data_IF_232146020740
#
_entry.id   IF_232146020740
#
_cell.length_a   1.000
_cell.length_b   1.000
_cell.length_c   1.000
_cell.angle_alpha   90.00
_cell.angle_beta   90.00
_cell.angle_gamma   90.00
#
_symmetry.space_group_name_H-M   'P 1'
#
loop_
_entity.id
_entity.type
_entity.pdbx_description
1 polymer ?
#
# COMPACT_ATOMS: atom_id res chain seq x y z
N UNK A 1 -1.32 18.12 8.71
CA UNK A 1 -1.87 16.73 8.67
C UNK A 1 -0.57 15.80 7.53
N UNK A 2 -0.51 15.13 7.54
CA UNK A 2 0.60 14.53 6.13
C UNK A 2 -0.40 13.59 5.41
N UNK A 3 0.05 13.20 4.45
CA UNK A 3 -0.59 12.80 3.07
C UNK A 3 0.72 12.15 2.86
N UNK A 4 0.03 10.63 2.19
CA UNK A 4 0.48 9.47 1.98
C UNK A 4 -0.11 8.90 0.53
N UNK A 5 0.95 7.71 0.64
CA UNK A 5 0.46 6.87 -1.11
C UNK A 5 0.29 5.77 -0.36
N UNK A 6 -0.32 4.80 -0.36
CA UNK A 6 -0.53 3.26 -0.38
C UNK A 6 -1.14 2.60 -1.26
N UNK A 7 -0.07 1.55 -1.84
CA UNK A 7 -0.37 0.69 -2.76
C UNK A 7 -0.43 -1.03 -2.59
N UNK A 8 -1.56 -1.36 -3.55
CA UNK A 8 -1.78 -2.44 -3.09
C UNK A 8 -2.00 -2.97 -4.48
N UNK A 9 -0.81 -3.93 -4.54
CA UNK A 9 -0.15 -4.93 -5.92
C UNK A 9 -0.70 -5.74 -5.58
N UNK A 10 -1.70 -6.29 -6.59
CA UNK A 10 -2.89 -7.44 -7.11
C UNK A 10 -1.96 -8.02 -8.26
N UNK A 11 -1.93 -9.66 -7.81
CA UNK A 11 -1.75 -10.57 -8.86
C UNK A 11 -2.11 -12.24 -8.23
N UNK A 12 -3.00 -12.32 -9.30
CA UNK A 12 -3.79 -14.12 -9.45
C UNK A 12 -4.12 -14.36 -7.80
N UNK A 13 -5.26 -12.95 -7.65
CA UNK A 13 -6.30 -13.44 -6.37
C UNK A 13 -5.65 -13.18 -4.71
N UNK A 14 -4.53 -12.71 -5.00
CA UNK A 14 -3.19 -12.12 -4.03
C UNK A 14 -2.90 -11.06 -4.02
N UNK A 15 -2.59 -10.29 -3.12
CA UNK A 15 -1.96 -9.08 -2.73
C UNK A 15 -0.52 -9.00 -1.63
N UNK A 16 0.10 -7.86 -2.34
CA UNK A 16 1.66 -7.87 -1.82
C UNK A 16 1.17 -7.36 -0.63
N UNK A 17 1.41 -7.54 0.66
CA UNK A 17 1.21 -6.92 2.20
C UNK A 17 3.22 -6.73 2.69
N UNK A 18 3.31 -5.48 3.61
CA UNK A 18 4.42 -5.83 4.05
C UNK A 18 4.38 -6.13 5.82
N UNK A 19 5.68 -6.66 6.24
CA UNK A 19 6.00 -6.08 7.79
C UNK A 19 6.71 -4.81 7.72
N UNK A 20 6.12 -3.93 8.80
CA UNK A 20 6.87 -2.88 8.58
C UNK A 20 8.30 -2.67 9.82
N UNK A 21 9.60 -2.53 9.42
CA UNK A 21 10.28 -2.08 10.45
C UNK A 21 10.37 -2.23 11.98
N UNK A 22 10.77 -2.76 13.09
CA UNK A 22 10.57 -2.49 14.07
C UNK A 22 10.89 -0.55 14.71
N UNK A 23 11.75 -0.22 13.27
CA UNK A 23 12.72 0.97 13.77
C UNK A 23 11.72 1.92 12.95
N UNK A 24 10.47 1.59 11.89
CA UNK A 24 9.61 3.00 12.01
C UNK A 24 9.01 3.80 13.14
N UNK A 25 9.22 5.11 13.05
CA UNK A 25 8.51 5.73 14.24
C UNK A 25 6.67 5.65 14.21
N UNK A 26 6.16 5.43 13.20
CA UNK A 26 4.41 4.90 13.21
C UNK A 26 4.52 3.79 12.71
N UNK A 27 3.49 3.05 13.22
CA UNK A 27 2.83 1.61 13.34
C UNK A 27 3.96 0.50 13.08
N UNK A 28 4.94 0.92 14.03
CA UNK A 28 6.34 -0.45 13.65
C UNK A 28 6.05 -1.60 14.01
N UNK A 29 6.82 -2.59 13.04
CA UNK A 29 6.71 -4.05 13.33
C UNK A 29 5.03 -4.75 13.07
N UNK A 30 4.21 -3.86 12.37
CA UNK A 30 3.16 -4.30 12.30
C UNK A 30 2.68 -5.21 10.49
N UNK A 31 2.04 -5.73 10.13
CA UNK A 31 1.54 -6.28 8.92
C UNK A 31 0.71 -5.05 8.31
N UNK A 32 0.84 -4.58 7.25
CA UNK A 32 0.30 -3.64 6.38
C UNK A 32 0.48 -3.51 5.05
N UNK A 33 -0.22 -2.79 4.27
CA UNK A 33 -0.67 -2.29 2.61
C UNK A 33 0.86 -1.23 2.46
N UNK A 34 1.77 -1.76 1.99
CA UNK A 34 2.65 -0.59 1.65
C UNK A 34 2.79 0.44 1.05
N UNK A 35 3.56 1.64 1.45
CA UNK A 35 3.24 2.92 1.23
C UNK A 35 4.27 4.20 1.83
N UNK A 36 4.34 4.95 2.13
CA UNK A 36 5.03 6.44 2.12
C UNK A 36 4.22 7.70 2.39
N UNK A 37 5.19 8.68 2.74
CA UNK A 37 4.75 9.91 3.05
C UNK A 37 5.02 10.68 1.55
N UNK A 38 4.12 11.63 0.92
CA UNK A 38 4.09 12.63 -0.59
C UNK A 38 5.27 13.99 0.26
N UNK A 39 5.81 13.69 -0.56
CA UNK A 39 7.15 14.85 -0.73
C UNK A 39 6.48 16.14 -1.13
N UNK A 40 6.87 17.93 -0.62
CA UNK A 40 6.86 18.53 -0.76
C UNK A 40 7.35 18.63 -2.67
N UNK A 41 6.27 19.21 -3.44
CA UNK A 41 6.30 19.09 -4.64
C UNK A 41 5.68 18.36 -5.66
N UNK A 42 5.18 17.23 -4.52
CA UNK A 42 4.95 15.94 -5.89
C UNK A 42 3.53 15.81 -5.21
N UNK A 43 2.60 15.58 -6.62
CA UNK A 43 1.43 15.08 -6.89
C UNK A 43 1.30 13.51 -6.03
N UNK A 44 0.47 12.82 -6.12
CA UNK A 44 0.17 11.87 -5.66
C UNK A 44 0.43 10.44 -7.02
N UNK A 45 0.24 11.03 -8.11
CA UNK A 45 0.96 9.97 -9.22
C UNK A 45 2.63 10.03 -9.00
N UNK A 46 3.45 10.93 -8.68
CA UNK A 46 4.89 10.99 -9.09
C UNK A 46 5.15 10.80 -7.44
N UNK A 47 4.79 10.60 -6.00
CA UNK A 47 4.85 10.05 -5.02
C UNK A 47 4.68 8.63 -5.31
N UNK A 48 3.59 8.09 -5.50
CA UNK A 48 3.41 6.57 -6.16
C UNK A 48 4.20 6.11 -7.01
N UNK A 49 5.02 6.53 -7.85
CA UNK A 49 6.04 5.58 -8.60
C UNK A 49 7.38 5.90 -8.11
N UNK A 50 7.35 7.34 -6.82
CA UNK A 50 8.66 6.98 -6.12
C UNK A 50 8.80 6.33 -5.02
N UNK A 51 7.30 5.93 -4.43
CA UNK A 51 7.55 5.02 -3.09
C UNK A 51 7.78 3.60 -3.58
N UNK A 52 7.00 3.04 -4.57
CA UNK A 52 6.94 2.19 -5.21
C UNK A 52 8.34 1.72 -5.84
N UNK A 53 8.91 2.53 -6.24
CA UNK A 53 10.36 2.39 -6.58
C UNK A 53 11.27 2.10 -5.12
N UNK A 54 11.22 2.77 -4.33
CA UNK A 54 11.75 2.79 -3.13
C UNK A 54 11.84 1.81 -2.63
N UNK A 55 10.54 0.93 -2.06
CA UNK A 55 10.33 0.30 -1.37
C UNK A 55 10.41 -1.61 -2.06
N UNK A 56 9.78 -1.45 -3.49
CA UNK A 56 10.18 -2.65 -4.02
C UNK A 56 10.56 -2.79 -5.31
N UNK A 57 11.55 -1.58 -5.68
CA UNK A 57 12.61 -1.81 -6.55
C UNK A 57 11.56 -1.31 -8.21
N UNK A 58 10.11 -1.57 -8.22
CA UNK A 58 9.78 -1.45 -9.60
C UNK A 58 8.99 -0.43 -9.63
N UNK A 59 8.47 -0.15 -11.04
CA UNK A 59 7.79 0.82 -11.86
C UNK A 59 6.23 0.15 -11.76
N UNK A 60 5.64 1.19 -11.86
CA UNK A 60 4.48 0.38 -11.42
C UNK A 60 3.88 1.11 -12.82
N UNK A 61 3.23 0.19 -14.09
CA UNK A 61 3.14 0.81 -15.22
C UNK A 61 1.38 0.54 -14.95
N UNK A 62 0.72 0.19 -14.15
CA UNK A 62 -0.63 0.48 -14.60
C UNK A 62 -1.23 0.86 -12.98
N UNK A 63 -1.94 1.53 -12.70
CA UNK A 63 -2.33 2.19 -11.08
C UNK A 63 -3.95 2.71 -11.64
N UNK A 64 -4.80 2.03 -10.12
CA UNK A 64 -6.10 3.09 -9.99
C UNK A 64 -6.37 3.60 -8.81
N UNK A 65 -6.57 5.04 -8.59
CA UNK A 65 -7.22 5.11 -7.02
C UNK A 65 -8.38 4.31 -7.18
N UNK A 66 -8.15 3.81 -5.48
CA UNK A 66 -9.01 3.41 -4.70
C UNK A 66 -9.70 4.29 -4.22
N UNK A 67 -9.43 5.00 -2.86
CA UNK A 67 -10.00 5.33 -1.79
C UNK A 67 -9.33 6.77 -0.67
N UNK A 68 -9.63 7.37 -0.09
CA UNK A 68 -8.82 7.94 0.80
C UNK A 68 -8.85 8.08 2.50
N UNK A 69 -8.43 7.52 3.16
CA UNK A 69 -8.80 7.16 4.14
C UNK A 69 -7.53 8.22 4.93
N UNK A 70 -8.48 8.64 6.46
CA UNK A 70 -8.07 9.09 7.71
C UNK A 70 -7.41 7.73 8.45
N UNK A 71 -5.87 8.41 8.85
CA UNK A 71 -5.19 7.19 9.54
C UNK A 71 -4.84 8.21 11.11
N UNK A 72 -5.33 7.82 12.09
CA UNK A 72 -4.34 8.70 13.27
C UNK A 72 -2.86 7.49 13.64
N UNK A 73 -2.05 8.03 14.19
CA UNK A 73 -1.03 7.45 14.64
C UNK A 73 -0.48 8.10 15.83
N UNK A 74 0.50 7.47 16.48
CA UNK A 74 0.91 7.96 17.69
C UNK A 74 1.56 9.71 17.94
N UNK A 75 1.94 9.97 16.17
CA UNK A 75 2.96 11.64 16.30
C UNK A 75 1.74 12.51 14.98
N UNK A 76 1.27 11.95 14.37
CA UNK A 76 0.52 12.71 13.50
C UNK A 76 -1.34 12.02 13.10
N UNK A 77 -1.90 12.73 12.74
CA UNK A 77 -3.01 12.41 11.68
C UNK A 77 -2.85 12.60 9.78
N UNK A 78 -2.90 11.21 9.41
CA UNK A 78 -2.10 10.98 8.05
C UNK A 78 -3.67 10.67 7.77
N UNK A 79 -3.63 10.77 6.46
CA UNK A 79 -4.54 11.12 4.79
C UNK A 79 -3.86 9.93 3.78
N UNK A 80 -4.33 8.88 4.10
CA UNK A 80 -3.60 7.82 2.72
C UNK A 80 -4.52 7.98 1.62
N UNK A 81 -4.21 7.95 0.98
CA UNK A 81 -4.50 7.53 -0.32
C UNK A 81 -4.01 6.24 -1.33
N UNK A 82 -4.84 5.51 -1.20
CA UNK A 82 -5.13 3.78 -1.71
C UNK A 82 -5.17 3.88 -3.12
N UNK A 83 -3.71 3.32 -3.88
CA UNK A 83 -4.24 2.91 -5.54
C UNK A 83 -3.61 1.44 -5.42
N UNK A 84 -4.79 0.98 -6.33
CA UNK A 84 -4.62 -0.49 -6.69
C UNK A 84 -3.41 -0.64 -8.19
N UNK A 85 -2.42 -1.36 -7.82
CA UNK A 85 -1.61 -1.92 -8.87
C UNK A 85 -1.52 -3.56 -9.50
N UNK A 86 -2.04 -3.29 -10.75
CA UNK A 86 -1.81 -4.56 -11.29
C UNK A 86 -0.88 -4.76 -12.43
N UNK A 87 -0.02 -3.71 -12.53
CA UNK A 87 0.84 -4.03 -13.46
C UNK A 87 2.16 -3.72 -13.34
N UNK A 88 3.29 -4.12 -13.38
CA UNK A 88 4.39 -3.23 -13.10
C UNK A 88 5.50 -4.01 -13.90
N UNK A 89 6.86 -3.27 -14.15
CA UNK A 89 7.86 -3.68 -14.86
C UNK A 89 9.30 -4.06 -13.38
N UNK A 90 9.68 -5.40 -13.70
CA UNK A 90 10.74 -5.73 -13.15
C UNK A 90 10.45 -6.30 -11.88
N UNK A 91 11.10 -7.32 -10.84
CA UNK A 91 11.29 -7.79 -9.93
C UNK A 91 11.31 -7.35 -8.46
N UNK A 92 9.62 -7.77 -7.46
CA UNK A 92 9.68 -7.38 -6.31
C UNK A 92 10.84 -7.73 -5.49
N UNK A 93 11.19 -6.30 -4.98
CA UNK A 93 12.31 -7.24 -4.02
C UNK A 93 12.10 -6.21 -2.94
N UNK A 94 12.41 -6.49 -1.59
CA UNK A 94 12.29 -5.40 -0.53
C UNK A 94 13.49 -4.75 -0.02
N UNK A 95 13.16 -3.49 0.20
CA UNK A 95 14.17 -2.37 0.54
C UNK A 95 13.98 -1.89 1.43
N UNK A 96 12.78 -1.68 2.29
CA UNK A 96 12.97 -0.92 3.56
C UNK A 96 12.13 -1.86 4.77
N UNK A 97 10.82 -2.26 4.32
CA UNK A 97 10.62 -3.27 5.29
C UNK A 97 11.39 -4.54 5.57
N UNK A 98 11.15 -4.67 6.94
CA UNK A 98 11.80 -6.28 7.32
C UNK A 98 11.50 -7.53 6.24
N UNK A 99 10.23 -7.46 5.75
CA UNK A 99 9.49 -8.47 4.63
C UNK A 99 8.66 -8.26 4.01
N UNK A 100 8.17 -8.82 2.84
CA UNK A 100 7.58 -8.13 1.77
C UNK A 100 6.57 -10.16 1.35
N UNK A 101 5.10 -10.13 1.05
CA UNK A 101 4.99 -11.47 0.76
C UNK A 101 3.60 -11.19 0.09
N UNK A 102 2.97 -12.25 -0.56
CA UNK A 102 2.47 -12.35 -0.94
C UNK A 102 0.97 -13.10 -0.70
N UNK A 103 -0.01 -12.72 -0.04
CA UNK A 103 -1.19 -13.48 0.29
C UNK A 103 -2.30 -13.32 -0.05
N UNK A 104 -3.30 -14.37 0.43
CA UNK A 104 -4.76 -14.12 -0.50
C UNK A 104 -5.28 -12.63 0.46
N UNK A 105 -6.46 -12.14 -0.86
CA UNK A 105 -6.57 -10.68 -0.60
C UNK A 105 -8.17 -11.38 0.75
N UNK A 106 -7.56 -10.35 2.02
CA UNK A 106 -8.97 -10.40 2.81
C UNK A 106 -8.30 -9.89 3.93
N UNK A 107 -9.52 -8.81 4.54
CA UNK A 107 -9.21 -7.50 6.10
C UNK A 107 -8.31 -8.14 6.85
N UNK A 108 -8.69 -9.47 7.28
CA UNK A 108 -7.67 -9.83 8.75
C UNK A 108 -6.54 -9.89 8.00
N UNK A 109 -5.94 -10.15 6.72
CA UNK A 109 -4.44 -10.19 6.55
C UNK A 109 -3.60 -8.99 6.69
N UNK A 110 -4.63 -7.63 7.15
CA UNK A 110 -3.69 -6.59 7.57
C UNK A 110 -4.03 -6.04 9.34
N UNK A 111 -3.59 -5.31 9.99
CA UNK A 111 -3.33 -4.75 11.08
C UNK A 111 -4.34 -3.14 11.60
N UNK A 112 -3.96 -2.65 10.65
CA UNK A 112 -5.02 -0.98 10.88
C UNK A 112 -5.81 -1.09 10.27
N UNK A 113 -7.23 -0.05 10.68
CA UNK A 113 -8.19 -0.27 10.50
C UNK A 113 -8.09 0.48 9.14
N UNK A 114 -7.43 1.48 8.92
CA UNK A 114 -7.33 2.04 7.30
C UNK A 114 -7.52 1.16 6.63
N UNK A 115 -6.19 -0.31 6.30
CA UNK A 115 -5.57 -0.72 5.69
C UNK A 115 -6.88 -1.41 5.57
N UNK A 116 -7.65 -2.41 6.43
CA UNK A 116 -8.50 -3.15 6.45
C UNK A 116 -9.93 -2.15 5.98
N UNK A 117 -9.99 -1.34 5.77
CA UNK A 117 -11.36 -0.70 5.33
C UNK A 117 -11.05 -0.61 3.48
N UNK A 118 -9.66 -0.27 3.39
CA UNK A 118 -9.19 0.06 1.78
C UNK A 118 -9.29 -1.62 1.25
N UNK A 119 -8.77 -2.63 1.90
CA UNK A 119 -9.46 -4.23 1.38
C UNK A 119 -10.35 -3.98 1.00
N UNK A 120 -11.26 -3.95 1.92
CA UNK A 120 -13.07 -4.26 2.29
C UNK A 120 -13.50 -3.60 0.62
N UNK A 121 -13.15 -2.58 0.75
CA UNK A 121 -13.06 -1.21 -0.71
C UNK A 121 -13.26 -1.43 -2.00
N UNK A 122 -11.61 -2.20 -1.71
CA UNK A 122 -11.25 -2.97 -2.88
C UNK A 122 -12.09 -4.22 -3.12
N UNK A 123 -12.62 -5.10 -2.59
CA UNK A 123 -13.28 -6.45 -2.31
C UNK A 123 -14.80 -5.54 -2.96
N UNK A 124 -15.35 -4.82 -2.74
CA UNK A 124 -16.78 -4.07 -2.96
C UNK A 124 -16.65 -3.59 -4.24
N UNK A 125 -15.82 -2.90 -4.67
CA UNK A 125 -15.35 -1.99 -6.40
C UNK A 125 -15.44 -3.05 -7.09
N UNK A 126 -14.42 -4.51 -6.77
CA UNK A 126 -13.35 -5.32 -7.87
C UNK A 126 -13.63 -6.58 -7.59
N UNK A 127 -15.04 -7.09 -7.41
CA UNK A 127 -15.06 -8.72 -6.75
C UNK A 127 -15.24 -9.03 -8.43
N UNK A 128 -15.53 -8.86 -9.65
CA UNK A 128 -14.36 -9.41 -10.73
C UNK A 128 -13.18 -9.70 -11.25
N UNK A 129 -12.68 -8.46 -10.48
CA UNK A 129 -11.25 -8.92 -10.46
C UNK A 129 -10.12 -10.02 -9.87
N UNK A 130 -11.30 -10.15 -8.54
CA UNK A 130 -10.54 -11.42 -7.96
C UNK A 130 -10.72 -12.53 -8.53
N UNK A 131 -11.61 -12.98 -9.45
CA UNK A 131 -12.21 -13.54 -9.88
C UNK A 131 -11.30 -14.04 -11.39
N UNK A 132 -9.98 -13.03 -11.81
CA UNK A 132 -9.68 -13.36 -12.72
C UNK A 132 -7.85 -13.54 -12.28
#
# INVERSE_FOLDING_TARGET
MAECVSFLLIKEGTCLLERRSATKASDPNIIAIPGGHIEAGENQAQALQREVQEELGVEATRSVYLCSLYHPTEFELQLLHYYVVDQWQGEIACHEADEVFWTPIAPSAVETIADKIAIEEFQRLYPRYLAL
#
